data_IF_177023172928
#
_entry.id   IF_177023172928
#
_cell.length_a   1.000
_cell.length_b   1.000
_cell.length_c   1.000
_cell.angle_alpha   90.00
_cell.angle_beta   90.00
_cell.angle_gamma   90.00
#
_symmetry.space_group_name_H-M   'P 1'
#
loop_
_entity.id
_entity.type
_entity.pdbx_description
1 polymer ?
#
# COMPACT_ATOMS: atom_id res chain seq x y z
N UNK A 1 -10.38 9.27 23.64
CA UNK A 1 -10.76 8.07 22.85
C UNK A 1 -10.95 8.46 21.27
N UNK A 2 -11.71 8.89 20.84
CA UNK A 2 -11.81 9.03 19.55
C UNK A 2 -10.76 9.59 18.32
N UNK A 3 -10.66 10.92 19.31
CA UNK A 3 -9.21 12.04 19.19
C UNK A 3 -7.78 10.49 18.58
N UNK A 4 -7.48 9.72 19.67
CA UNK A 4 -6.67 8.83 19.72
C UNK A 4 -6.78 7.89 18.39
N UNK A 5 -7.50 6.99 18.31
CA UNK A 5 -7.87 6.41 16.71
C UNK A 5 -7.86 7.41 15.39
N UNK A 6 -8.65 8.85 15.42
CA UNK A 6 -8.55 9.63 14.02
C UNK A 6 -6.68 10.24 14.07
N UNK A 7 -5.96 10.47 15.32
CA UNK A 7 -4.56 10.85 15.55
C UNK A 7 -3.70 9.35 14.62
N UNK A 8 -4.40 8.15 15.08
CA UNK A 8 -3.14 7.35 14.55
C UNK A 8 -3.93 6.97 12.93
N UNK A 9 -4.84 6.88 12.40
CA UNK A 9 -5.33 6.77 11.23
C UNK A 9 -4.70 8.18 10.27
N UNK A 10 -4.44 9.17 10.80
CA UNK A 10 -4.17 10.02 10.26
C UNK A 10 -2.25 9.82 10.05
N UNK A 11 -1.61 9.46 11.15
CA UNK A 11 -0.50 9.03 11.32
C UNK A 11 0.10 8.26 10.50
N UNK A 12 -0.71 7.00 10.22
CA UNK A 12 -0.42 5.79 9.27
C UNK A 12 -0.79 6.23 7.99
N UNK A 13 -1.66 6.64 7.16
CA UNK A 13 -2.00 7.49 6.30
C UNK A 13 -0.86 8.81 5.89
N UNK A 14 -0.34 9.48 7.02
CA UNK A 14 0.86 10.35 6.74
C UNK A 14 2.46 9.14 6.10
N UNK A 15 2.80 8.35 6.94
CA UNK A 15 3.42 7.50 7.25
C UNK A 15 3.58 6.54 5.43
N UNK A 16 2.36 6.23 5.53
CA UNK A 16 2.56 5.32 3.76
C UNK A 16 2.68 6.62 2.76
N UNK A 17 1.91 7.71 2.32
CA UNK A 17 2.24 9.01 2.00
C UNK A 17 3.54 9.26 1.43
N UNK A 18 4.15 9.51 2.55
CA UNK A 18 5.58 10.00 2.58
C UNK A 18 6.58 9.20 2.26
N UNK A 19 6.40 7.86 3.13
CA UNK A 19 7.31 6.60 2.70
C UNK A 19 6.82 6.32 0.81
N UNK A 20 5.86 6.65 0.24
CA UNK A 20 5.60 6.81 -1.26
C UNK A 20 6.51 7.72 -2.13
N UNK A 21 6.29 8.78 -1.44
CA UNK A 21 6.80 9.85 -2.27
C UNK A 21 8.48 10.11 -2.36
N UNK A 22 9.05 9.54 -1.39
CA UNK A 22 10.38 9.19 -1.38
C UNK A 22 11.17 8.20 -1.74
N UNK A 23 10.28 6.87 -2.07
CA UNK A 23 10.45 5.79 -2.86
C UNK A 23 10.45 6.27 -4.07
N UNK A 24 9.07 6.30 -4.60
CA UNK A 24 9.16 6.99 -5.78
C UNK A 24 9.62 8.22 -6.69
N UNK A 25 9.78 8.88 -5.51
CA UNK A 25 11.04 10.34 -5.80
C UNK A 25 12.09 9.60 -6.34
N UNK A 26 12.71 9.39 -5.54
CA UNK A 26 13.96 8.16 -5.15
C UNK A 26 14.44 7.64 -6.93
N UNK A 27 13.32 6.79 -7.32
CA UNK A 27 13.17 6.12 -8.97
C UNK A 27 13.20 7.04 -10.05
N UNK A 28 12.33 8.13 -9.59
CA UNK A 28 11.69 8.54 -10.48
C UNK A 28 13.10 9.75 -11.01
N UNK A 29 14.03 10.37 -10.05
CA UNK A 29 15.23 10.94 -10.10
C UNK A 29 16.04 9.98 -10.81
N UNK A 30 16.58 8.86 -10.33
CA UNK A 30 17.20 7.95 -10.86
C UNK A 30 17.17 7.88 -12.44
N UNK A 31 15.48 7.32 -12.75
CA UNK A 31 15.07 7.45 -14.22
C UNK A 31 15.27 8.41 -14.70
N UNK A 32 14.92 9.74 -14.53
CA UNK A 32 15.50 11.16 -15.09
C UNK A 32 17.40 11.16 -15.01
N UNK A 33 17.86 10.80 -14.30
CA UNK A 33 19.38 9.73 -14.98
C UNK A 33 20.22 9.46 -15.38
N UNK A 34 19.62 8.50 -15.25
CA UNK A 34 19.80 7.32 -16.46
C UNK A 34 19.02 7.30 -17.52
N UNK A 35 17.94 8.16 -17.73
CA UNK A 35 17.08 8.00 -19.34
C UNK A 35 16.54 9.13 -19.11
N UNK A 36 16.92 10.26 -19.63
CA UNK A 36 16.69 11.80 -19.76
C UNK A 36 15.37 11.54 -20.52
N UNK A 37 14.54 12.52 -20.73
CA UNK A 37 13.39 12.54 -21.32
C UNK A 37 12.63 11.14 -21.69
N UNK A 38 13.03 10.01 -20.88
CA UNK A 38 12.00 8.92 -20.68
C UNK A 38 10.47 9.28 -20.80
N UNK A 39 10.04 10.32 -19.77
CA UNK A 39 8.69 10.51 -19.27
C UNK A 39 8.57 11.95 -19.24
N UNK A 40 9.14 12.66 -20.30
CA UNK A 40 8.90 14.31 -20.82
C UNK A 40 7.38 14.24 -21.19
N UNK A 41 6.95 13.27 -22.26
CA UNK A 41 5.53 13.68 -22.88
C UNK A 41 4.23 12.85 -21.55
N UNK A 42 4.74 12.48 -20.50
CA UNK A 42 4.01 11.98 -19.62
C UNK A 42 3.29 12.54 -18.40
N UNK A 43 3.41 13.99 -18.63
CA UNK A 43 3.44 14.49 -17.14
C UNK A 43 1.81 14.92 -16.94
N UNK A 44 1.39 14.89 -17.87
CA UNK A 44 -0.33 14.75 -17.43
C UNK A 44 -0.83 13.42 -16.60
N UNK A 45 -0.09 12.58 -16.94
CA UNK A 45 -0.73 10.87 -16.48
C UNK A 45 0.17 10.99 -15.67
N UNK A 46 1.77 11.25 -14.59
CA UNK A 46 2.41 11.30 -13.54
C UNK A 46 1.55 12.37 -12.68
N UNK A 47 0.97 13.63 -13.00
CA UNK A 47 -0.05 14.10 -12.24
C UNK A 47 -0.93 13.43 -11.33
N UNK A 48 -1.61 12.48 -12.39
CA UNK A 48 -2.87 11.90 -11.90
C UNK A 48 -2.43 10.35 -11.06
N UNK A 49 -1.72 9.50 -11.38
CA UNK A 49 -0.83 8.27 -10.72
C UNK A 49 -0.19 9.22 -9.62
N UNK A 50 0.15 10.20 -9.20
CA UNK A 50 0.52 10.90 -7.98
C UNK A 50 -0.57 11.08 -6.74
N UNK A 51 -1.91 12.09 -7.82
CA UNK A 51 -3.29 11.82 -7.08
C UNK A 51 -3.71 10.60 -6.65
N UNK A 52 -3.33 9.40 -7.52
CA UNK A 52 -4.20 8.01 -7.39
C UNK A 52 -3.74 7.29 -6.31
N UNK A 53 -2.07 7.71 -6.27
CA UNK A 53 -1.20 6.82 -5.18
C UNK A 53 -1.36 7.75 -3.83
N UNK A 54 -1.75 8.78 -3.68
CA UNK A 54 -2.05 9.98 -2.77
C UNK A 54 -3.47 8.81 -1.76
N UNK A 55 -4.75 9.16 -2.92
CA UNK A 55 -6.07 8.36 -3.11
C UNK A 55 -5.57 7.31 -1.76
N UNK A 56 -4.78 6.31 -2.89
CA UNK A 56 -4.61 5.17 -2.35
C UNK A 56 -3.92 5.04 -1.16
N UNK A 57 -3.06 5.61 -0.49
CA UNK A 57 -2.77 6.12 0.75
C UNK A 57 -2.99 6.42 2.08
N UNK A 58 -4.31 6.95 1.49
CA UNK A 58 -5.42 7.04 3.04
C UNK A 58 -6.62 6.07 3.07
N UNK A 59 -6.72 4.79 1.53
CA UNK A 59 -7.72 3.85 1.51
C UNK A 59 -6.83 3.20 2.48
N UNK A 60 -5.50 2.50 2.52
CA UNK A 60 -5.02 1.94 3.22
C UNK A 60 -4.63 1.79 4.55
N UNK A 61 -3.86 3.32 4.80
CA UNK A 61 -3.52 4.09 5.85
C UNK A 61 -4.46 4.45 6.72
N UNK A 62 -5.79 4.45 6.77
CA UNK A 62 -6.92 4.79 7.78
C UNK A 62 -7.14 3.61 8.39
N UNK A 63 -7.33 2.61 7.70
CA UNK A 63 -7.92 1.15 8.11
C UNK A 63 -6.41 0.65 8.69
N UNK A 64 -5.37 0.69 8.29
CA UNK A 64 -4.24 0.61 9.35
C UNK A 64 -3.93 0.99 10.76
N UNK A 65 -4.09 2.52 10.47
CA UNK A 65 -4.32 3.05 11.71
C UNK A 65 -4.99 3.05 12.88
N UNK A 66 -6.31 2.32 12.29
CA UNK A 66 -7.07 1.92 13.44
C UNK A 66 -7.11 0.60 13.92
N UNK A 67 -6.48 -0.12 13.12
CA UNK A 67 -6.05 -1.71 13.59
C UNK A 67 -4.79 -1.32 14.22
N UNK A 68 -4.09 -1.01 14.09
CA UNK A 68 -3.10 -0.27 14.90
C UNK A 68 -3.25 0.00 16.04
N UNK A 69 -3.56 1.00 16.11
CA UNK A 69 -4.15 1.69 17.70
C UNK A 69 -4.88 0.23 18.58
N UNK A 70 -6.35 -0.06 17.73
CA UNK A 70 -7.03 -0.81 18.14
C UNK A 70 -6.43 -1.96 19.22
N UNK A 71 -4.76 -2.72 18.30
CA UNK A 71 -3.59 -3.60 18.55
C UNK A 71 -3.32 -3.11 19.95
N UNK A 72 -2.90 -2.04 19.96
CA UNK A 72 -2.37 -1.24 21.31
C UNK A 72 -3.04 -0.98 22.48
N UNK A 73 -4.16 -0.89 22.30
CA UNK A 73 -5.76 -0.30 22.95
C UNK A 73 -6.08 -1.13 23.55
N UNK A 74 -6.78 -2.15 22.54
CA UNK A 74 -8.05 -2.98 22.56
C UNK A 74 -7.41 -4.62 22.28
N UNK A 75 -6.21 -4.90 22.08
CA UNK A 75 -5.61 -6.29 21.94
C UNK A 75 -6.76 -7.11 20.91
N UNK A 76 -7.21 -5.94 19.55
CA UNK A 76 -7.67 -6.47 18.76
C UNK A 76 -7.11 -7.30 17.73
N UNK A 77 -5.86 -7.43 17.69
CA UNK A 77 -4.90 -8.25 16.65
C UNK A 77 -4.14 -9.11 17.90
N UNK A 78 -3.75 -10.23 17.20
CA UNK A 78 -2.84 -11.05 17.60
C UNK A 78 -1.23 -10.53 17.42
N UNK A 79 -1.04 -9.77 17.09
CA UNK A 79 0.74 -8.47 16.80
C UNK A 79 1.25 -9.07 17.88
N UNK A 80 2.63 -9.86 17.72
CA UNK A 80 3.07 -9.57 18.94
C UNK A 80 4.70 -9.27 18.71
N UNK A 81 5.51 -8.78 19.83
CA UNK A 81 6.58 -7.71 19.47
C UNK A 81 8.01 -8.39 20.02
N UNK A 82 7.82 -9.71 20.60
CA UNK A 82 8.85 -10.42 21.02
C UNK A 82 9.44 -11.88 20.55
N UNK A 83 10.60 -11.72 19.89
CA UNK A 83 10.84 -12.82 19.26
C UNK A 83 10.35 -14.30 19.68
N UNK A 84 10.33 -14.30 21.14
CA UNK A 84 10.57 -15.20 22.41
C UNK A 84 9.27 -15.77 22.41
N UNK A 85 8.10 -14.91 21.89
CA UNK A 85 6.66 -15.40 22.60
C UNK A 85 5.70 -16.53 21.65
N UNK A 86 6.44 -16.64 20.49
CA UNK A 86 6.69 -17.99 19.72
C UNK A 86 7.87 -19.00 19.84
N UNK A 87 8.39 -19.98 19.30
CA UNK A 87 9.30 -21.09 19.20
C UNK A 87 9.87 -20.18 17.60
N UNK A 88 11.08 -19.77 17.97
CA UNK A 88 11.93 -19.30 16.87
C UNK A 88 12.21 -19.85 15.16
N UNK A 89 11.19 -20.99 15.07
CA UNK A 89 11.33 -22.01 13.67
C UNK A 89 9.97 -21.34 13.09
N UNK A 90 8.62 -20.65 14.38
CA UNK A 90 7.52 -20.12 14.27
C UNK A 90 7.59 -18.78 12.87
N UNK A 91 9.05 -17.98 12.93
CA UNK A 91 9.42 -17.13 12.59
C UNK A 91 9.19 -17.31 10.60
N UNK A 92 9.94 -17.56 10.25
CA UNK A 92 10.35 -18.13 8.90
C UNK A 92 9.02 -19.16 8.72
N UNK A 93 8.13 -19.58 9.46
CA UNK A 93 6.98 -20.69 9.32
C UNK A 93 5.55 -20.02 8.94
N UNK A 94 5.14 -18.88 10.12
CA UNK A 94 4.76 -17.61 9.60
C UNK A 94 4.85 -16.62 8.92
N UNK A 95 5.72 -16.31 7.98
CA UNK A 95 6.20 -15.78 6.84
C UNK A 95 5.57 -16.37 5.87
N UNK A 96 5.97 -17.98 5.79
CA UNK A 96 5.20 -18.68 4.21
C UNK A 96 3.33 -18.70 4.44
N UNK A 97 3.60 -19.22 5.92
CA UNK A 97 2.06 -18.97 5.84
C UNK A 97 1.21 -17.74 5.49
N UNK A 98 1.83 -16.42 5.61
CA UNK A 98 1.37 -15.36 5.32
C UNK A 98 1.34 -15.08 3.84
N UNK A 99 2.44 -15.49 3.41
CA UNK A 99 2.44 -14.97 1.73
C UNK A 99 1.86 -16.46 0.68
N UNK A 100 1.40 -17.52 1.57
CA UNK A 100 0.16 -18.79 0.93
C UNK A 100 -1.34 -17.68 0.74
N UNK A 101 -0.91 -16.92 2.22
CA UNK A 101 -2.94 -16.55 2.82
C UNK A 101 -3.34 -15.29 1.70
N UNK A 102 -1.84 -14.89 2.00
CA UNK A 102 -1.50 -13.00 0.74
C UNK A 102 -2.15 -13.49 -0.05
N UNK A 103 -0.93 -14.24 -0.88
CA UNK A 103 -1.41 -14.26 -2.78
C UNK A 103 -2.30 -15.15 -3.18
N UNK A 104 -2.83 -15.99 -2.58
CA UNK A 104 -4.29 -16.60 -2.60
C UNK A 104 -5.08 -15.62 -2.37
N UNK A 105 -5.24 -14.62 -1.26
CA UNK A 105 -6.41 -13.60 -1.30
C UNK A 105 -6.23 -12.54 -2.76
N UNK A 106 -5.23 -11.78 -2.44
CA UNK A 106 -4.62 -11.48 -3.57
C UNK A 106 -5.05 -11.91 -5.22
N UNK A 107 -4.82 -12.63 -5.66
CA UNK A 107 -5.09 -13.82 -6.52
C UNK A 107 -6.65 -13.77 -6.90
N UNK A 108 -7.43 -14.06 -5.84
CA UNK A 108 -8.89 -14.60 -6.26
C UNK A 108 -9.54 -12.81 -6.39
N UNK A 109 -9.16 -12.13 -5.48
CA UNK A 109 -9.41 -10.76 -5.48
C UNK A 109 -9.14 -9.82 -6.30
N UNK A 110 -8.05 -9.86 -6.79
CA UNK A 110 -7.92 -9.20 -8.53
C UNK A 110 -8.51 -10.07 -9.58
N UNK A 111 -8.83 -11.10 -9.93
CA UNK A 111 -9.46 -11.98 -10.71
C UNK A 111 -10.91 -11.76 -11.00
N UNK A 112 -11.37 -11.14 -9.58
CA UNK A 112 -12.67 -10.96 -9.08
C UNK A 112 -12.96 -9.42 -9.94
N UNK A 113 -12.08 -8.75 -9.38
CA UNK A 113 -11.72 -6.94 -9.83
C UNK A 113 -11.59 -7.04 -11.52
N UNK A 114 -11.23 -7.98 -12.14
CA UNK A 114 -11.60 -7.98 -13.19
C UNK A 114 -12.52 -8.23 -14.37
N UNK A 115 -14.05 -8.27 -13.32
CA UNK A 115 -15.42 -8.24 -14.08
C UNK A 115 -15.90 -7.32 -14.79
N UNK A 116 -16.81 -7.21 -15.48
CA UNK A 116 -16.97 -5.82 -16.23
C UNK A 116 -17.55 -4.47 -15.14
N UNK A 117 -18.50 -5.26 -14.04
CA UNK A 117 -18.79 -3.95 -12.91
C UNK A 117 -17.15 -3.90 -12.21
N UNK A 118 -16.96 -4.56 -11.60
CA UNK A 118 -15.83 -4.38 -10.73
C UNK A 118 -15.05 -3.72 -11.06
N UNK A 119 -14.29 -3.71 -12.10
CA UNK A 119 -13.19 -3.23 -13.47
C UNK A 119 -13.22 -1.83 -13.31
N UNK A 120 -14.85 -1.61 -14.15
CA UNK A 120 -14.82 0.23 -14.03
C UNK A 120 -14.82 0.77 -12.72
N UNK A 121 -15.28 0.36 -11.59
CA UNK A 121 -15.44 0.77 -10.61
C UNK A 121 -14.27 1.08 -9.89
N UNK A 122 -13.56 -0.25 -10.04
CA UNK A 122 -12.19 0.19 -8.86
C UNK A 122 -10.95 -0.94 -9.32
N UNK A 123 -10.97 -1.38 -10.49
CA UNK A 123 -9.42 -1.57 -11.20
C UNK A 123 -9.02 -1.14 -12.02
N UNK A 124 -9.98 0.14 -13.30
CA UNK A 124 -9.41 0.58 -14.64
C UNK A 124 -8.86 1.59 -14.25
N UNK A 125 -8.50 2.25 -13.39
CA UNK A 125 -7.65 3.55 -13.20
C UNK A 125 -6.30 2.67 -12.83
N UNK A 126 -6.12 1.20 -11.97
CA UNK A 126 -4.49 0.67 -11.82
C UNK A 126 -3.89 0.22 -13.63
N UNK A 127 -5.07 0.33 -14.42
CA UNK A 127 -4.72 -0.33 -15.89
C UNK A 127 -4.72 0.58 -16.86
N UNK A 128 -4.78 2.17 -16.21
CA UNK A 128 -4.94 3.24 -17.19
C UNK A 128 -3.37 3.46 -17.16
N UNK A 129 -2.61 3.58 -16.34
CA UNK A 129 -1.06 3.82 -16.65
C UNK A 129 -0.38 3.25 -17.90
N UNK A 130 0.08 3.67 -18.84
CA UNK A 130 0.44 3.09 -19.74
C UNK A 130 1.54 3.80 -20.94
N UNK A 131 2.53 3.61 -20.58
CA UNK A 131 3.35 3.07 -19.56
C UNK A 131 2.87 3.20 -17.99
N UNK A 132 3.20 2.47 -17.48
CA UNK A 132 3.59 2.77 -16.03
C UNK A 132 5.19 3.62 -15.57
N UNK A 133 4.51 4.90 -14.69
CA UNK A 133 5.65 5.16 -14.29
C UNK A 133 6.04 4.84 -13.14
N UNK A 134 6.91 5.40 -12.29
CA UNK A 134 7.70 5.61 -10.91
C UNK A 134 6.60 6.03 -9.90
N UNK A 135 5.59 6.59 -10.34
CA UNK A 135 4.18 7.19 -9.74
C UNK A 135 3.45 6.68 -9.49
#
# INVERSE_FOLDING_TARGET
MTLAIILSALAMTAIVAIRYVLTSGIFAWATQRVRPGLYALLRPQIRMEIGWSLASAAIYGIPAGIIAWGWQQRGWTQIYTNWSDYPLWYAPLSLLIYLLLHDTWFYWTHRWMHAPRLFRIAHAVHHASRPPTAW
#
